data_IF_266330321756
#
_entry.id   IF_266330321756
#
_cell.length_a   1.000
_cell.length_b   1.000
_cell.length_c   1.000
_cell.angle_alpha   90.00
_cell.angle_beta   90.00
_cell.angle_gamma   90.00
#
_symmetry.space_group_name_H-M   'P 1'
#
loop_
_entity.id
_entity.type
_entity.pdbx_description
1 polymer ?
#
# COMPACT_ATOMS: atom_id res chain seq x y z
N UNK A 1 7.97 -17.05 -1.11
CA UNK A 1 7.78 -16.11 -2.17
C UNK A 1 7.91 -15.39 -1.35
N UNK A 2 8.54 -14.28 -2.18
CA UNK A 2 8.60 -12.37 -1.24
C UNK A 2 7.24 -11.59 -2.12
N UNK A 3 6.18 -11.31 -1.05
CA UNK A 3 5.38 -10.44 -1.73
C UNK A 3 5.85 -8.78 -1.74
N UNK A 4 6.19 -8.18 -2.53
CA UNK A 4 6.01 -7.06 -2.70
C UNK A 4 4.82 -5.72 -2.89
N UNK A 5 4.40 -5.46 -1.65
CA UNK A 5 3.24 -4.46 -2.11
C UNK A 5 3.81 -3.10 -2.60
N UNK A 6 3.43 -2.50 -3.65
CA UNK A 6 3.81 -1.35 -3.95
C UNK A 6 2.89 -0.66 -3.92
N UNK A 7 2.43 0.11 -3.09
CA UNK A 7 1.32 1.14 -3.15
C UNK A 7 1.66 2.72 -3.74
N UNK A 8 1.50 2.86 -5.11
CA UNK A 8 1.66 4.38 -5.19
C UNK A 8 0.62 5.01 -5.09
N UNK A 9 0.69 6.38 -4.77
CA UNK A 9 -0.11 7.62 -4.88
C UNK A 9 0.09 8.39 -5.82
N UNK A 10 -1.01 8.27 -6.55
CA UNK A 10 -1.38 9.33 -8.00
C UNK A 10 -2.12 10.89 -7.64
N UNK A 11 -0.70 11.52 -7.35
CA UNK A 11 -1.65 13.37 -7.14
C UNK A 11 -2.21 13.96 -8.60
N UNK A 12 -3.61 13.71 -7.99
CA UNK A 12 -4.56 14.36 -8.77
C UNK A 12 -4.49 15.84 -8.70
N UNK A 13 -3.55 16.40 -9.07
CA UNK A 13 -3.27 18.19 -8.37
C UNK A 13 -4.83 18.94 -9.01
N UNK A 14 -5.89 19.06 -8.27
CA UNK A 14 -6.95 19.84 -9.33
C UNK A 14 -6.55 21.43 -8.29
N UNK A 15 -6.72 22.96 -9.22
CA UNK A 15 -6.52 23.49 -8.78
C UNK A 15 -7.18 24.59 -8.42
N UNK A 16 -7.95 24.97 -7.18
CA UNK A 16 -9.17 25.58 -6.68
C UNK A 16 -8.29 26.88 -6.46
N UNK A 17 -8.43 28.24 -7.13
CA UNK A 17 -8.53 29.50 -6.51
C UNK A 17 -9.14 30.03 -5.61
N UNK A 18 -9.19 30.27 -4.59
CA UNK A 18 -9.63 31.39 -3.81
C UNK A 18 -8.94 32.83 -2.81
N UNK A 19 -9.37 33.48 -3.33
CA UNK A 19 -8.51 35.29 -2.44
C UNK A 19 -8.65 34.93 -1.34
N UNK A 20 -8.60 36.31 -0.11
CA UNK A 20 -8.73 36.24 1.65
C UNK A 20 -9.76 37.58 1.53
N UNK A 21 -10.23 37.84 2.33
CA UNK A 21 -10.88 39.02 3.23
C UNK A 21 -11.27 38.92 4.72
N UNK A 22 -10.20 39.67 5.27
CA UNK A 22 -10.29 39.91 6.69
C UNK A 22 -11.81 40.72 7.59
N UNK A 23 -12.35 40.04 8.52
CA UNK A 23 -12.36 41.54 9.34
C UNK A 23 -12.78 40.88 10.86
N UNK A 24 -12.41 40.99 11.64
CA UNK A 24 -12.22 41.53 13.22
C UNK A 24 -13.04 41.22 14.08
N UNK A 25 -12.91 40.81 15.34
CA UNK A 25 -13.47 40.97 16.89
C UNK A 25 -14.20 40.41 17.18
N UNK A 26 -14.42 40.72 18.82
CA UNK A 26 -14.26 39.63 19.59
C UNK A 26 -15.32 39.59 21.07
N UNK A 27 -15.15 38.19 21.73
CA UNK A 27 -15.77 38.25 22.83
C UNK A 27 -16.65 36.59 23.45
N UNK A 28 -15.75 36.23 24.97
CA UNK A 28 -16.60 35.02 25.09
C UNK A 28 -15.49 33.50 25.75
N UNK A 29 -14.69 33.95 26.87
CA UNK A 29 -14.24 32.93 27.66
C UNK A 29 -15.16 32.30 27.85
N UNK A 30 -15.06 30.82 27.63
CA UNK A 30 -15.44 29.46 28.12
C UNK A 30 -14.40 28.55 28.31
N UNK A 31 -14.10 28.05 29.85
CA UNK A 31 -13.56 27.53 30.55
C UNK A 31 -13.17 25.83 30.30
N UNK A 32 -12.56 25.54 29.27
CA UNK A 32 -13.10 23.90 28.56
C UNK A 32 -12.31 23.13 29.67
N UNK A 33 -13.13 22.39 30.73
CA UNK A 33 -12.46 21.51 31.71
C UNK A 33 -12.19 20.30 30.60
N UNK A 34 -11.09 20.23 29.96
CA UNK A 34 -10.74 18.68 29.04
C UNK A 34 -11.56 17.77 30.47
N UNK A 35 -12.20 16.99 30.08
CA UNK A 35 -12.67 15.74 30.65
C UNK A 35 -12.28 14.84 29.34
N UNK A 36 -10.71 14.15 29.54
CA UNK A 36 -10.77 13.13 29.16
C UNK A 36 -11.80 11.66 28.88
N UNK A 37 -12.59 11.96 27.52
CA UNK A 37 -13.48 10.83 27.67
C UNK A 37 -12.99 9.52 27.41
N UNK A 38 -12.32 9.30 28.36
CA UNK A 38 -12.39 7.33 28.52
C UNK A 38 -13.10 6.48 28.55
N UNK A 39 -13.99 6.85 27.34
CA UNK A 39 -14.81 5.67 26.71
C UNK A 39 -14.35 4.39 26.45
N UNK A 40 -14.61 3.44 27.29
CA UNK A 40 -13.93 2.03 27.08
C UNK A 40 -13.30 1.36 25.64
N UNK A 41 -12.60 1.30 25.87
CA UNK A 41 -11.57 0.88 24.31
C UNK A 41 -12.50 -0.88 24.01
N UNK A 42 -13.40 -1.36 24.51
CA UNK A 42 -14.03 -2.44 24.30
C UNK A 42 -15.11 -2.75 23.69
N UNK A 43 -15.81 -1.57 22.79
CA UNK A 43 -16.52 -1.61 21.61
C UNK A 43 -16.52 -0.81 20.23
N UNK A 44 -14.80 0.03 20.58
CA UNK A 44 -14.61 0.75 19.28
C UNK A 44 -14.19 -0.30 18.07
N UNK A 45 -14.29 -0.48 16.82
CA UNK A 45 -14.38 -1.31 15.78
C UNK A 45 -12.17 -0.98 15.58
N UNK A 46 -11.74 -2.20 15.38
CA UNK A 46 -10.58 -3.08 15.26
C UNK A 46 -9.83 -1.42 14.59
N UNK A 47 -10.38 -1.08 12.97
CA UNK A 47 -9.89 0.11 12.08
C UNK A 47 -9.90 0.97 13.00
N UNK A 48 -11.18 1.92 13.96
CA UNK A 48 -10.42 2.96 14.47
C UNK A 48 -9.88 2.71 15.86
N UNK A 49 -9.89 1.68 16.52
CA UNK A 49 -8.69 1.64 17.75
C UNK A 49 -7.70 2.02 16.96
N UNK A 50 -6.63 1.03 15.77
CA UNK A 50 -5.43 1.37 15.17
C UNK A 50 -5.81 3.09 14.81
N UNK A 51 -6.28 3.55 14.33
CA UNK A 51 -6.46 4.55 13.92
C UNK A 51 -6.40 5.59 15.57
N UNK A 52 -6.99 5.77 15.88
CA UNK A 52 -6.73 5.99 17.82
C UNK A 52 -5.16 5.96 18.05
N UNK A 53 -5.03 4.26 17.75
CA UNK A 53 -3.09 4.41 18.40
C UNK A 53 -2.02 5.02 17.38
N UNK A 54 -2.26 5.25 16.40
CA UNK A 54 -1.75 5.79 14.96
C UNK A 54 -1.63 7.50 15.26
N UNK A 55 -2.23 7.61 15.81
CA UNK A 55 -2.56 8.88 16.57
C UNK A 55 -2.58 10.06 14.97
N UNK A 56 -3.87 10.12 14.59
CA UNK A 56 -4.69 10.62 13.73
C UNK A 56 -4.95 12.27 14.32
N UNK A 57 -3.43 12.64 14.96
CA UNK A 57 -4.42 13.80 15.56
C UNK A 57 -2.63 14.94 15.41
N UNK A 58 -1.92 15.01 14.00
CA UNK A 58 -1.12 16.38 14.81
C UNK A 58 -1.88 16.53 12.67
N UNK A 59 -1.72 17.82 11.83
CA UNK A 59 -1.58 18.39 11.03
C UNK A 59 -0.13 17.69 9.90
N UNK A 60 -0.29 16.49 9.58
CA UNK A 60 0.65 15.94 8.63
C UNK A 60 0.36 16.00 7.75
N UNK A 61 0.20 17.94 6.95
CA UNK A 61 -0.55 17.46 5.71
C UNK A 61 0.43 16.55 4.29
N UNK A 62 1.60 15.83 4.73
CA UNK A 62 1.89 14.77 4.04
C UNK A 62 1.45 13.95 3.55
N UNK A 63 0.49 13.32 4.56
CA UNK A 63 0.43 11.56 5.09
C UNK A 63 -1.40 11.72 4.91
N UNK A 64 -2.35 12.48 3.78
CA UNK A 64 -3.81 11.37 4.30
C UNK A 64 -3.38 10.54 2.93
N UNK A 65 -5.49 9.87 3.47
CA UNK A 65 -5.10 8.73 2.93
C UNK A 65 -6.20 9.09 1.59
N UNK A 66 -5.37 8.42 0.43
CA UNK A 66 -6.08 8.26 -0.72
C UNK A 66 -6.22 7.36 -1.61
N UNK A 67 -7.56 7.47 -2.45
CA UNK A 67 -8.48 6.26 -2.95
C UNK A 67 -7.18 5.42 -3.56
N UNK A 68 -7.29 4.35 -3.50
CA UNK A 68 -6.32 3.13 -3.96
C UNK A 68 -7.14 2.38 -4.80
N UNK A 69 -6.38 2.60 -6.07
CA UNK A 69 -6.22 1.45 -7.15
C UNK A 69 -5.08 0.36 -6.43
N UNK A 70 -5.69 -1.14 -6.71
CA UNK A 70 -4.79 -1.99 -6.09
C UNK A 70 -4.61 -3.04 -7.59
N UNK A 71 -3.50 -3.52 -8.02
CA UNK A 71 -3.33 -4.27 -8.94
C UNK A 71 -1.97 -5.73 -8.56
N UNK A 72 -2.59 -6.83 -8.78
CA UNK A 72 -1.38 -8.27 -8.50
C UNK A 72 -1.27 -8.93 -10.01
N UNK A 73 0.58 -8.88 -9.68
CA UNK A 73 0.89 -9.78 -10.66
C UNK A 73 1.69 -10.66 -10.33
N UNK A 74 1.72 -11.85 -11.13
CA UNK A 74 2.33 -13.51 -11.22
C UNK A 74 2.90 -13.48 -12.00
N UNK A 75 4.39 -13.73 -11.63
CA UNK A 75 5.43 -14.04 -12.57
C UNK A 75 4.50 -15.55 -13.29
N UNK A 76 4.70 -15.79 -13.92
CA UNK A 76 4.51 -17.15 -14.85
C UNK A 76 5.34 -17.55 -15.73
N UNK A 77 6.13 -18.57 -15.82
CA UNK A 77 6.81 -19.55 -16.82
C UNK A 77 6.22 -19.57 -18.07
N UNK A 78 6.67 -18.96 -19.35
CA UNK A 78 6.24 -19.46 -20.35
C UNK A 78 7.32 -20.03 -21.26
N UNK A 79 7.67 -21.93 -21.95
CA UNK A 79 9.08 -21.81 -22.03
C UNK A 79 10.46 -21.43 -21.07
N UNK A 80 11.00 -20.84 -22.56
CA UNK A 80 12.21 -20.39 -21.26
C UNK A 80 12.37 -18.83 -20.89
N UNK A 81 11.11 -18.23 -21.18
CA UNK A 81 10.75 -17.34 -20.63
C UNK A 81 9.70 -16.74 -19.40
N UNK A 82 10.45 -15.41 -18.55
CA UNK A 82 9.75 -15.26 -17.78
C UNK A 82 8.65 -14.05 -17.88
N UNK A 83 7.46 -13.83 -17.58
CA UNK A 83 6.62 -12.69 -17.54
C UNK A 83 5.89 -12.50 -16.87
N UNK A 84 6.06 -11.17 -15.97
CA UNK A 84 4.81 -11.04 -15.38
C UNK A 84 3.28 -10.85 -15.96
N UNK A 85 2.49 -11.12 -15.57
CA UNK A 85 0.99 -11.09 -15.95
C UNK A 85 0.12 -10.76 -14.69
N UNK A 86 -0.51 -9.31 -15.50
CA UNK A 86 -1.56 -9.27 -14.32
C UNK A 86 -2.57 -10.44 -14.14
N UNK A 87 -3.27 -10.52 -13.25
CA UNK A 87 -4.58 -11.88 -12.38
C UNK A 87 -5.49 -11.00 -12.01
N UNK A 88 -4.97 -9.91 -11.24
CA UNK A 88 -6.59 -9.41 -10.25
C UNK A 88 -6.41 -7.91 -10.04
N UNK A 89 -7.17 -7.10 -10.08
CA UNK A 89 -7.19 -5.92 -9.92
C UNK A 89 -8.60 -5.56 -8.69
N UNK A 90 -8.39 -4.33 -7.86
CA UNK A 90 -9.07 -3.69 -7.02
C UNK A 90 -9.12 -2.00 -7.22
N UNK A 91 -10.97 -2.07 -7.30
CA UNK A 91 -11.19 -0.59 -7.04
C UNK A 91 -12.51 -0.79 -6.37
N UNK A 92 -12.78 -0.95 -5.02
CA UNK A 92 -13.77 -1.06 -4.24
C UNK A 92 -14.33 -2.58 -4.22
N UNK A 93 -14.06 -3.22 -5.47
CA UNK A 93 -14.73 -4.26 -5.76
C UNK A 93 -13.15 -4.95 -6.37
N UNK A 94 -13.02 -6.61 -6.37
CA UNK A 94 -12.49 -7.66 -6.87
C UNK A 94 -12.69 -7.72 -8.37
N UNK A 95 -11.95 -7.81 -9.61
CA UNK A 95 -11.90 -8.16 -10.83
C UNK A 95 -10.90 -9.11 -10.63
N UNK A 96 -10.96 -10.57 -11.20
CA UNK A 96 -9.90 -11.18 -12.08
C UNK A 96 -9.81 -11.58 -13.50
N UNK A 97 -8.62 -11.66 -13.87
CA UNK A 97 -8.71 -12.10 -15.39
C UNK A 97 -9.24 -13.78 -15.57
N UNK A 98 -10.07 -13.77 -16.75
CA UNK A 98 -10.53 -14.99 -16.54
C UNK A 98 -9.45 -16.15 -17.97
N UNK A 99 -9.92 -17.53 -17.46
CA UNK A 99 -9.21 -18.27 -18.62
C UNK A 99 -8.87 -17.94 -19.98
N UNK A 100 -7.78 -17.31 -20.73
CA UNK A 100 -7.11 -17.09 -21.76
C UNK A 100 -6.86 -15.73 -21.73
N UNK A 101 -6.72 -14.53 -20.76
CA UNK A 101 -6.37 -13.45 -20.48
C UNK A 101 -6.87 -12.37 -21.24
N UNK A 102 -8.43 -12.41 -21.99
CA UNK A 102 -9.18 -11.65 -22.91
C UNK A 102 -10.12 -10.73 -22.16
N UNK A 103 -10.63 -11.15 -21.10
CA UNK A 103 -11.71 -10.82 -20.20
C UNK A 103 -11.85 -10.40 -18.69
N UNK A 104 -11.94 -9.28 -18.39
CA UNK A 104 -12.23 -9.45 -16.88
C UNK A 104 -13.74 -10.03 -16.28
N UNK A 105 -13.70 -10.80 -14.93
CA UNK A 105 -14.59 -11.20 -14.13
C UNK A 105 -15.32 -9.74 -13.88
N UNK A 106 -16.84 -10.14 -13.42
CA UNK A 106 -17.67 -9.00 -12.85
C UNK A 106 -17.21 -8.77 -11.82
N UNK A 107 -17.38 -7.21 -11.29
CA UNK A 107 -16.74 -6.76 -10.07
C UNK A 107 -17.58 -7.33 -8.91
N UNK A 108 -16.84 -7.98 -7.99
CA UNK A 108 -17.29 -8.66 -7.09
C UNK A 108 -16.72 -8.71 -5.37
N UNK A 109 -16.92 -8.74 -4.40
CA UNK A 109 -16.71 -8.70 -3.07
C UNK A 109 -15.41 -9.87 -2.94
N UNK A 110 -14.26 -9.13 -2.68
CA UNK A 110 -12.98 -10.27 -2.33
C UNK A 110 -13.55 -11.39 -0.54
N UNK A 111 -13.07 -12.57 -1.15
CA UNK A 111 -12.95 -13.22 -0.33
C UNK A 111 -11.50 -13.77 -0.24
N UNK A 112 -10.78 -13.67 1.48
CA UNK A 112 -9.95 -14.40 1.55
C UNK A 112 -10.30 -15.43 1.94
N UNK A 113 -8.80 -16.69 1.75
CA UNK A 113 -8.52 -17.85 2.71
C UNK A 113 -8.19 -17.38 4.15
N UNK A 114 -8.23 -17.90 4.95
CA UNK A 114 -8.06 -17.43 6.79
C UNK A 114 -6.39 -17.91 6.63
N UNK A 115 -6.36 -19.37 5.87
CA UNK A 115 -4.56 -19.69 5.51
C UNK A 115 -3.79 -18.51 5.33
N UNK A 116 -4.26 -17.47 3.93
CA UNK A 116 -3.88 -16.49 3.19
C UNK A 116 -3.31 -15.15 4.36
N UNK A 117 -4.53 -15.22 5.36
CA UNK A 117 -4.53 -14.38 6.49
C UNK A 117 -3.17 -14.25 7.36
N UNK A 118 -3.25 -15.47 7.79
CA UNK A 118 -1.98 -15.89 8.71
C UNK A 118 -0.86 -15.78 7.85
N UNK A 119 -0.32 -16.44 6.59
CA UNK A 119 0.53 -16.10 6.29
C UNK A 119 0.98 -14.33 5.89
N UNK A 120 0.29 -13.83 5.39
CA UNK A 120 0.31 -11.95 5.26
C UNK A 120 0.91 -11.52 6.74
N UNK A 121 0.17 -12.21 7.93
CA UNK A 121 0.51 -11.94 9.38
C UNK A 121 2.07 -12.27 9.34
N UNK A 122 2.37 -13.34 9.26
CA UNK A 122 3.67 -13.92 9.13
C UNK A 122 4.74 -12.78 8.26
N UNK A 123 4.19 -12.32 6.98
CA UNK A 123 5.32 -11.48 6.39
C UNK A 123 5.48 -10.53 6.95
N UNK A 124 4.31 -9.81 7.41
CA UNK A 124 4.36 -8.15 8.11
C UNK A 124 5.31 -8.19 9.46
N UNK A 125 5.32 -9.65 10.20
CA UNK A 125 5.72 -9.34 11.09
C UNK A 125 7.53 -9.75 11.23
N UNK A 126 7.98 -10.98 10.46
CA UNK A 126 9.22 -11.47 10.24
C UNK A 126 9.96 -10.85 8.53
N UNK A 127 8.56 -10.54 7.75
CA UNK A 127 9.25 -9.94 6.58
C UNK A 127 9.84 -8.20 6.59
N UNK A 128 10.25 -7.98 5.20
CA UNK A 128 11.03 -6.49 5.14
C UNK A 128 9.72 -5.66 4.88
N UNK A 129 9.82 -4.69 5.81
CA UNK A 129 8.83 -3.53 5.38
C UNK A 129 9.51 -2.28 5.65
N UNK A 130 9.73 -1.41 4.55
CA UNK A 130 9.99 -0.12 3.98
C UNK A 130 9.26 1.03 4.12
N UNK A 131 8.79 1.94 5.18
CA UNK A 131 7.97 3.02 4.98
C UNK A 131 8.66 3.82 4.61
N UNK A 132 8.17 5.14 4.02
CA UNK A 132 8.47 6.41 3.31
C UNK A 132 9.71 5.89 2.37
N UNK A 133 10.12 5.31 1.78
CA UNK A 133 11.07 4.96 0.67
C UNK A 133 10.86 6.38 -0.39
N UNK A 134 12.12 7.08 -0.35
CA UNK A 134 12.47 7.96 -1.55
C UNK A 134 12.71 7.23 -2.52
N UNK A 135 11.94 6.97 -3.55
CA UNK A 135 12.10 6.12 -4.66
C UNK A 135 11.46 6.83 -5.80
N UNK A 136 12.07 7.32 -6.97
CA UNK A 136 11.39 7.85 -8.32
C UNK A 136 11.20 7.02 -9.44
N UNK A 137 11.39 5.45 -9.58
CA UNK A 137 11.36 4.57 -10.05
C UNK A 137 10.99 3.04 -9.74
N UNK A 138 10.79 2.19 -10.17
CA UNK A 138 10.54 0.55 -9.63
C UNK A 138 11.81 -0.05 -9.52
N UNK A 139 12.61 0.63 -10.86
CA UNK A 139 14.46 0.07 -10.35
C UNK A 139 14.74 0.63 -9.15
N UNK A 140 14.77 1.66 -8.76
CA UNK A 140 15.10 2.53 -7.84
C UNK A 140 14.42 1.29 -6.61
N UNK A 141 13.53 1.33 -6.25
CA UNK A 141 12.48 0.48 -5.11
C UNK A 141 13.14 -0.86 -5.40
N UNK A 142 13.13 -1.66 -6.02
CA UNK A 142 14.16 -2.83 -6.15
C UNK A 142 14.92 -2.91 -5.92
N UNK A 143 16.51 -2.28 -6.17
CA UNK A 143 17.75 -1.53 -5.76
C UNK A 143 17.94 -2.22 -4.05
N UNK A 144 17.00 -0.86 -3.98
CA UNK A 144 16.72 -0.28 -2.25
C UNK A 144 16.46 -1.67 -1.60
N UNK A 145 14.89 -2.17 -2.07
CA UNK A 145 14.86 -3.16 -1.52
C UNK A 145 15.41 -4.64 -1.14
N UNK A 146 15.93 -5.47 -2.34
CA UNK A 146 17.05 -5.92 -2.15
C UNK A 146 18.62 -5.53 -1.65
N UNK A 147 18.69 -4.33 -1.63
CA UNK A 147 20.01 -3.95 -0.58
C UNK A 147 19.82 -4.46 1.30
N UNK A 148 18.72 -3.84 1.13
CA UNK A 148 17.81 -4.27 2.50
C UNK A 148 17.34 -5.49 2.55
N UNK A 149 17.46 -6.78 1.68
CA UNK A 149 17.57 -8.26 1.84
C UNK A 149 18.31 -8.41 1.97
N UNK A 150 19.68 -8.13 1.36
CA UNK A 150 20.89 -8.62 1.85
C UNK A 150 21.40 -8.32 3.21
N UNK A 151 20.78 -7.24 4.00
CA UNK A 151 21.46 -6.55 5.25
C UNK A 151 21.15 -7.43 5.87
N UNK A 152 19.27 -7.79 5.50
CA UNK A 152 18.54 -9.11 6.62
C UNK A 152 19.37 -10.31 6.87
N UNK A 153 20.16 -10.73 5.76
CA UNK A 153 20.65 -12.20 5.55
C UNK A 153 19.63 -13.26 5.39
N UNK A 154 18.99 -12.35 4.41
CA UNK A 154 17.34 -13.97 3.74
C UNK A 154 17.61 -14.10 2.62
N UNK A 155 18.44 -13.73 1.46
CA UNK A 155 18.59 -14.11 0.55
C UNK A 155 20.14 -14.34 -0.43
N UNK A 156 20.43 -15.90 -0.76
CA UNK A 156 21.83 -15.84 -1.46
C UNK A 156 21.61 -14.77 -2.83
N UNK A 157 23.08 -15.11 -3.32
CA UNK A 157 23.14 -13.84 -4.28
C UNK A 157 22.43 -14.02 -5.50
N UNK A 158 22.48 -15.71 -5.85
CA UNK A 158 21.58 -15.86 -7.16
C UNK A 158 20.48 -15.98 -7.05
N UNK A 159 19.78 -16.01 -6.24
CA UNK A 159 17.99 -15.35 -6.69
C UNK A 159 17.71 -14.36 -6.23
N UNK A 160 18.64 -13.74 -5.92
CA UNK A 160 18.29 -12.03 -5.76
C UNK A 160 18.88 -11.83 -7.73
N UNK A 161 19.37 -12.40 -8.06
CA UNK A 161 20.05 -11.61 -9.63
C UNK A 161 18.64 -12.49 -10.33
N UNK A 162 18.14 -13.11 -9.78
CA UNK A 162 17.36 -13.92 -10.93
C UNK A 162 15.84 -13.00 -10.93
N UNK A 163 15.37 -12.67 -9.62
CA UNK A 163 14.79 -11.91 -9.38
C UNK A 163 14.32 -10.41 -9.72
N UNK A 164 15.87 -10.06 -9.86
CA UNK A 164 16.38 -8.24 -10.77
C UNK A 164 16.35 -8.78 -12.27
N UNK A 165 16.57 -9.55 -12.32
CA UNK A 165 16.59 -9.94 -13.80
C UNK A 165 15.15 -10.24 -14.42
N UNK A 166 14.36 -10.63 -14.15
CA UNK A 166 13.14 -11.21 -14.46
C UNK A 166 12.04 -9.70 -14.32
N UNK A 167 12.54 -9.08 -12.90
CA UNK A 167 11.78 -7.27 -12.46
C UNK A 167 12.19 -6.66 -13.86
N UNK A 168 13.17 -6.61 -14.00
CA UNK A 168 14.26 -5.46 -14.60
C UNK A 168 14.17 -5.67 -16.47
N UNK A 169 13.70 -6.80 -16.66
CA UNK A 169 13.08 -7.41 -17.79
C UNK A 169 11.28 -7.12 -18.42
N UNK A 170 10.38 -7.81 -17.18
CA UNK A 170 9.68 -7.10 -17.50
C UNK A 170 8.94 -5.32 -17.39
N UNK A 171 10.09 -4.69 -16.93
CA UNK A 171 9.79 -2.80 -17.15
C UNK A 171 10.72 -2.62 -18.18
N UNK A 172 11.23 -3.47 -19.19
CA UNK A 172 11.73 -2.86 -20.22
C UNK A 172 10.95 -3.72 -21.46
N UNK A 173 9.11 -4.13 -21.26
CA UNK A 173 8.38 -4.65 -22.05
C UNK A 173 7.07 -3.98 -21.50
N UNK A 174 7.10 -2.88 -20.88
CA UNK A 174 6.16 -1.62 -20.31
C UNK A 174 6.71 -0.63 -21.93
#
# INVERSE_FOLDING_TARGET
MALLIVVTSSDSSSTGSSNPSSTNNPKGEKKISEKLNFSPLSVTPPSQRVQFILGEDVDDASHHAHPLFSEMEELVRNGEEMEWKETARWIKFEEDVEEGGNRWSKPHVATLSLHSLFELRSLLLNGCVMLDLEANSLEQIVDLFIEKLRTTESIPDHESSMGIWSMKKSMNNL
#
